data_IF_247101627775
#
_entry.id   IF_247101627775
#
_cell.length_a   1.000
_cell.length_b   1.000
_cell.length_c   1.000
_cell.angle_alpha   90.00
_cell.angle_beta   90.00
_cell.angle_gamma   90.00
#
_symmetry.space_group_name_H-M   'P 1'
#
loop_
_entity.id
_entity.type
_entity.pdbx_description
1 polymer ?
#
# COMPACT_ATOMS: atom_id res chain seq x y z
N UNK A 1 4.54 -11.38 12.42
CA UNK A 1 5.31 -9.75 11.68
C UNK A 1 6.81 -10.18 12.06
N UNK A 2 6.85 -10.62 12.89
CA UNK A 2 8.86 -10.90 13.63
C UNK A 2 9.58 -11.49 12.53
N UNK A 3 8.49 -12.79 11.74
CA UNK A 3 9.35 -13.67 11.04
C UNK A 3 9.38 -12.80 9.50
N UNK A 4 8.87 -11.79 9.10
CA UNK A 4 8.75 -11.17 7.99
C UNK A 4 9.74 -9.81 7.31
N UNK A 5 10.10 -9.53 9.04
CA UNK A 5 10.87 -8.27 9.01
C UNK A 5 12.15 -8.65 9.29
N UNK A 6 12.59 -10.15 10.17
CA UNK A 6 13.84 -10.54 9.92
C UNK A 6 14.08 -11.07 9.00
N UNK A 7 13.61 -11.77 8.22
CA UNK A 7 13.88 -12.03 6.70
C UNK A 7 14.13 -10.67 5.98
N UNK A 8 13.94 -9.62 5.58
CA UNK A 8 13.92 -8.34 4.74
C UNK A 8 15.36 -7.65 6.23
N UNK A 9 15.51 -8.09 7.16
CA UNK A 9 16.46 -7.09 7.88
C UNK A 9 17.77 -8.02 8.11
N UNK A 10 17.78 -9.36 8.12
CA UNK A 10 18.91 -10.08 8.39
C UNK A 10 19.82 -10.03 7.17
N UNK A 11 19.69 -10.01 5.57
CA UNK A 11 20.46 -9.73 4.62
C UNK A 11 21.50 -8.16 4.83
N UNK A 12 20.42 -7.51 5.08
CA UNK A 12 20.64 -5.62 5.62
C UNK A 12 22.08 -5.91 6.44
N UNK A 13 21.60 -6.30 7.48
CA UNK A 13 22.82 -6.65 9.02
C UNK A 13 24.06 -7.42 8.54
N UNK A 14 23.77 -8.40 7.48
CA UNK A 14 24.65 -9.24 6.52
C UNK A 14 25.89 -8.42 5.68
N UNK A 15 25.58 -7.03 5.87
CA UNK A 15 26.54 -6.17 4.99
C UNK A 15 25.75 -5.90 3.36
N UNK A 16 24.87 -7.23 2.75
CA UNK A 16 24.64 -7.13 1.50
C UNK A 16 24.28 -6.06 0.60
N UNK A 17 24.33 -4.94 1.19
CA UNK A 17 23.69 -3.44 0.68
C UNK A 17 24.93 -2.60 1.39
N UNK A 18 25.43 -1.76 0.36
CA UNK A 18 26.49 -0.66 1.01
C UNK A 18 25.95 0.27 1.40
N UNK A 19 26.18 0.72 2.90
CA UNK A 19 25.35 2.12 3.35
C UNK A 19 26.11 3.39 2.36
N UNK A 20 27.18 3.76 1.81
CA UNK A 20 27.05 4.33 1.05
C UNK A 20 26.26 4.90 -0.33
N UNK A 21 25.53 3.59 -0.24
CA UNK A 21 24.53 3.12 -1.72
C UNK A 21 23.15 3.89 -1.39
N UNK A 22 23.47 3.21 -0.21
CA UNK A 22 21.34 3.37 0.86
C UNK A 22 21.45 5.19 0.61
N UNK A 23 22.20 5.77 1.40
CA UNK A 23 22.34 7.20 1.23
C UNK A 23 22.24 7.55 0.01
N UNK A 24 22.72 7.51 -1.09
CA UNK A 24 22.95 7.89 -2.40
C UNK A 24 21.33 7.58 -3.18
N UNK A 25 20.77 6.28 -2.62
CA UNK A 25 19.19 6.14 -3.07
C UNK A 25 18.21 6.85 -2.57
N UNK A 26 18.16 6.90 -1.05
CA UNK A 26 17.67 8.26 -0.46
C UNK A 26 17.52 9.20 -1.35
N UNK A 27 18.66 9.96 -1.89
CA UNK A 27 18.93 11.13 -2.88
C UNK A 27 18.84 11.38 -4.47
N UNK A 28 18.52 10.14 -4.47
CA UNK A 28 18.23 9.57 -5.94
C UNK A 28 16.98 10.00 -6.49
N UNK A 29 16.83 10.63 -7.44
CA UNK A 29 15.28 11.19 -7.90
C UNK A 29 14.11 9.59 -7.89
N UNK A 30 14.63 8.63 -8.32
CA UNK A 30 14.27 7.09 -7.94
C UNK A 30 13.56 7.16 -6.44
N UNK A 31 14.42 7.15 -5.32
CA UNK A 31 14.13 6.80 -4.10
C UNK A 31 13.30 8.45 -3.60
N UNK A 32 13.48 9.49 -4.08
CA UNK A 32 12.67 10.48 -3.49
C UNK A 32 11.07 10.20 -3.84
N UNK A 33 10.83 9.70 -5.27
CA UNK A 33 9.50 9.23 -5.86
C UNK A 33 8.89 8.13 -5.11
N UNK A 34 9.76 7.09 -4.46
CA UNK A 34 9.40 6.16 -3.63
C UNK A 34 8.61 6.82 -2.51
N UNK A 35 9.66 7.77 -1.69
CA UNK A 35 9.20 7.85 -0.40
C UNK A 35 8.20 9.04 -0.88
N UNK A 36 7.28 9.61 -1.62
CA UNK A 36 6.77 10.57 -1.84
C UNK A 36 5.31 9.59 -2.12
N UNK A 37 5.31 8.21 -2.92
CA UNK A 37 4.09 7.09 -3.48
C UNK A 37 4.16 6.60 -1.89
N UNK A 38 5.29 5.91 -1.20
CA UNK A 38 5.09 5.68 0.53
C UNK A 38 4.05 6.42 0.90
N UNK A 39 4.31 7.93 1.43
CA UNK A 39 3.52 8.60 2.00
C UNK A 39 1.91 8.28 1.80
N UNK A 40 1.79 8.76 -0.08
CA UNK A 40 0.98 8.85 -0.29
C UNK A 40 -0.01 7.84 -0.04
N UNK A 41 0.34 6.45 -0.37
CA UNK A 41 -0.21 5.64 0.19
C UNK A 41 -0.83 4.93 1.62
N UNK A 42 -0.05 5.27 2.02
CA UNK A 42 -0.33 5.44 3.44
C UNK A 42 -1.15 5.90 4.07
N UNK A 43 -1.04 7.55 3.98
CA UNK A 43 -2.71 8.05 4.13
C UNK A 43 -3.41 7.67 2.99
N UNK A 44 -3.66 7.48 1.92
CA UNK A 44 -4.79 6.62 1.21
C UNK A 44 -5.17 5.01 2.00
N UNK A 45 -4.58 4.70 2.51
CA UNK A 45 -4.61 3.14 3.79
C UNK A 45 -5.36 3.61 4.77
N UNK A 46 -4.76 4.94 5.70
CA UNK A 46 -6.04 5.85 6.57
C UNK A 46 -7.34 5.80 6.18
N UNK A 47 -7.17 6.17 5.41
CA UNK A 47 -8.87 6.94 4.69
C UNK A 47 -9.54 5.88 4.16
N UNK A 48 -8.89 4.92 3.58
CA UNK A 48 -9.67 3.47 3.18
C UNK A 48 -10.08 2.58 4.59
N UNK A 49 -9.50 2.58 5.88
CA UNK A 49 -9.71 1.81 6.71
C UNK A 49 -10.82 2.65 7.27
N UNK A 50 -10.83 4.08 7.94
CA UNK A 50 -12.06 5.17 8.18
C UNK A 50 -12.96 4.88 7.19
N UNK A 51 -13.41 4.55 5.80
CA UNK A 51 -14.50 4.83 5.03
C UNK A 51 -14.96 3.07 5.25
N UNK A 52 -14.16 2.41 5.20
CA UNK A 52 -14.85 0.82 5.60
C UNK A 52 -14.89 0.20 7.25
N UNK A 53 -14.57 0.96 8.13
CA UNK A 53 -15.00 1.12 9.34
C UNK A 53 -15.74 1.85 9.95
N UNK A 54 -15.76 3.24 10.10
CA UNK A 54 -16.38 3.98 10.41
C UNK A 54 -17.71 4.66 9.34
N UNK A 55 -17.40 4.35 8.22
CA UNK A 55 -18.82 4.68 7.09
C UNK A 55 -19.28 3.54 7.31
N UNK A 56 -19.49 2.50 8.44
CA UNK A 56 -20.02 1.48 7.96
C UNK A 56 -20.43 0.49 5.91
N UNK A 57 -19.51 0.80 5.34
CA UNK A 57 -19.42 0.23 4.05
C UNK A 57 -18.64 -1.14 4.36
N UNK A 58 -18.46 -1.88 5.39
CA UNK A 58 -17.74 -3.14 5.27
C UNK A 58 -18.40 -4.21 4.32
N UNK A 59 -19.48 -4.29 3.72
CA UNK A 59 -20.09 -4.86 2.79
C UNK A 59 -19.10 -4.46 1.26
N UNK A 60 -18.99 -3.81 1.07
CA UNK A 60 -17.99 -3.12 0.30
C UNK A 60 -16.85 -3.63 0.25
N UNK A 61 -15.90 -4.00 1.47
CA UNK A 61 -14.29 -5.08 1.85
C UNK A 61 -15.10 -6.47 1.10
N UNK A 62 -15.86 -6.70 0.56
CA UNK A 62 -16.02 -8.15 0.30
C UNK A 62 -15.78 -7.72 -1.49
N UNK A 63 -16.70 -7.27 -1.47
CA UNK A 63 -16.21 -6.80 -3.31
C UNK A 63 -14.91 -6.42 -3.59
N UNK A 64 -14.24 -5.67 -3.01
CA UNK A 64 -12.46 -5.07 -3.08
C UNK A 64 -11.89 -6.36 -2.81
N UNK A 65 -11.85 -7.75 -1.81
CA UNK A 65 -11.22 -8.78 -1.65
C UNK A 65 -11.47 -9.24 -2.81
N UNK A 66 -12.77 -9.81 -3.32
CA UNK A 66 -12.77 -10.57 -4.80
C UNK A 66 -12.44 -9.62 -5.78
N UNK A 67 -12.43 -8.77 -5.68
CA UNK A 67 -11.72 -7.93 -7.14
C UNK A 67 -10.66 -8.25 -7.36
N UNK A 68 -9.62 -8.00 -6.15
CA UNK A 68 -8.37 -8.20 -5.80
C UNK A 68 -8.04 -9.54 -6.14
N UNK A 69 -8.49 -10.62 -5.73
CA UNK A 69 -8.27 -11.85 -6.34
C UNK A 69 -8.56 -12.21 -8.08
N UNK A 70 -9.62 -11.54 -8.50
CA UNK A 70 -9.67 -11.80 -9.82
C UNK A 70 -8.92 -11.12 -10.43
N UNK A 71 -8.23 -9.99 -10.28
CA UNK A 71 -7.55 -9.25 -10.60
C UNK A 71 -5.96 -9.97 -10.85
N UNK A 72 -5.35 -10.66 -9.29
CA UNK A 72 -4.22 -11.32 -9.62
C UNK A 72 -4.59 -12.51 -10.18
N UNK A 73 -5.69 -13.36 -10.68
CA UNK A 73 -5.47 -14.59 -11.27
C UNK A 73 -5.73 -14.32 -12.72
N UNK A 74 -6.44 -13.29 -13.25
CA UNK A 74 -6.34 -12.79 -14.53
C UNK A 74 -5.05 -11.85 -15.60
N UNK A 75 -4.45 -11.31 -14.28
CA UNK A 75 -3.04 -10.12 -14.44
C UNK A 75 -1.86 -10.32 -13.99
N UNK A 76 -1.89 -11.35 -13.36
CA UNK A 76 -0.75 -12.53 -13.07
C UNK A 76 -0.06 -11.39 -11.49
N UNK A 77 -1.05 -10.54 -11.08
CA UNK A 77 -0.51 -9.97 -10.11
C UNK A 77 -0.48 -10.33 -8.47
N UNK A 78 -0.16 -10.13 -7.06
CA UNK A 78 -0.27 -10.19 -5.99
C UNK A 78 -1.40 -9.71 -5.48
N UNK A 79 -2.44 -10.29 -4.52
CA UNK A 79 -3.21 -9.69 -3.83
C UNK A 79 -2.63 -8.78 -2.53
N UNK A 80 -2.76 -7.16 -2.37
CA UNK A 80 -2.04 -6.28 -1.18
C UNK A 80 -2.97 -6.13 -0.52
N UNK A 81 -4.16 -7.10 -0.35
CA UNK A 81 -5.65 -6.58 0.56
C UNK A 81 -6.16 -5.64 -0.13
N UNK A 82 -7.21 -4.70 0.61
CA UNK A 82 -8.05 -3.72 0.43
C UNK A 82 -8.16 -2.66 0.74
N UNK A 83 -6.75 -2.19 1.89
CA UNK A 83 -6.87 -0.97 2.49
C UNK A 83 -6.88 0.62 1.60
N UNK A 84 -5.52 -0.21 0.62
CA UNK A 84 -4.92 1.30 -0.16
C UNK A 84 -5.66 1.76 -0.98
N UNK A 85 -7.12 0.65 -2.03
CA UNK A 85 -7.78 0.48 -2.96
C UNK A 85 -9.12 0.92 -2.17
N UNK A 86 -9.53 0.27 -1.17
CA UNK A 86 -10.53 1.35 -0.47
C UNK A 86 -10.25 2.88 -0.22
N UNK A 87 -8.87 3.13 -0.31
CA UNK A 87 -8.86 4.95 0.16
C UNK A 87 -9.02 5.64 -1.02
N UNK A 88 -8.18 4.98 -2.01
CA UNK A 88 -8.66 5.62 -3.40
C UNK A 88 -10.39 5.70 -3.62
N UNK A 89 -11.06 4.64 -3.66
CA UNK A 89 -12.51 4.39 -3.52
C UNK A 89 -13.29 5.49 -2.60
N UNK A 90 -12.78 5.80 -1.50
CA UNK A 90 -12.82 6.55 -0.21
C UNK A 90 -12.93 7.89 -1.24
N UNK A 91 -11.74 8.25 -1.79
CA UNK A 91 -11.97 9.66 -2.28
C UNK A 91 -12.55 9.92 -3.43
N UNK A 92 -12.50 8.85 -4.03
CA UNK A 92 -13.47 9.07 -5.67
C UNK A 92 -15.14 9.27 -5.17
N UNK A 93 -15.46 8.41 -3.72
CA UNK A 93 -16.56 8.70 -3.37
C UNK A 93 -16.94 9.67 -2.71
N UNK A 94 -15.58 10.64 -1.87
CA UNK A 94 -16.12 11.37 -1.65
C UNK A 94 -15.93 12.47 -2.83
N UNK A 95 -15.49 12.82 -3.48
CA UNK A 95 -15.72 13.50 -4.83
C UNK A 95 -16.89 13.19 -5.64
N UNK A 96 -17.48 12.35 -5.75
CA UNK A 96 -18.83 12.00 -6.71
C UNK A 96 -20.18 11.84 -6.00
N UNK A 97 -20.17 11.67 -4.46
CA UNK A 97 -21.18 11.48 -3.84
C UNK A 97 -21.75 12.83 -2.76
N UNK A 98 -20.42 13.51 -2.74
CA UNK A 98 -20.73 14.91 -2.47
C UNK A 98 -21.34 15.91 -3.16
N UNK A 99 -21.66 15.65 -4.44
CA UNK A 99 -22.61 16.57 -5.36
C UNK A 99 -23.99 16.80 -5.62
#
# INVERSE_FOLDING_TARGET
>A
MVLLIAAILVPVAKGKFDYHHLGGVFSSGLGIMALLLSFLTTYLSGLGLNFLTVQQHSDIMLALILGAVLAAAFMGGVPVGPLITSGLLALIAKFFIKS
#
